data_IF_189242229784
#
_entry.id   IF_189242229784
#
_cell.length_a   1.000
_cell.length_b   1.000
_cell.length_c   1.000
_cell.angle_alpha   90.00
_cell.angle_beta   90.00
_cell.angle_gamma   90.00
#
_symmetry.space_group_name_H-M   'P 1'
#
loop_
_entity.id
_entity.type
_entity.pdbx_description
1 polymer ?
#
# COMPACT_ATOMS: atom_id res chain seq x y z
N UNK A 1 17.89 62.02 9.88
CA UNK A 1 18.08 61.46 11.13
C UNK A 1 17.94 60.52 11.18
N UNK A 2 18.81 59.80 11.45
CA UNK A 2 18.76 58.17 11.21
C UNK A 2 17.93 57.73 12.48
N UNK A 3 16.54 57.27 12.67
CA UNK A 3 16.04 56.54 13.80
C UNK A 3 16.71 56.16 14.12
N UNK A 4 17.16 56.16 15.62
CA UNK A 4 17.53 55.42 17.01
C UNK A 4 16.81 54.41 16.52
N UNK A 5 17.73 52.86 16.81
CA UNK A 5 17.56 51.79 16.83
C UNK A 5 17.17 51.68 18.35
N UNK A 6 16.21 51.98 18.92
CA UNK A 6 15.65 51.88 20.01
C UNK A 6 15.97 50.32 21.17
N UNK A 7 15.22 49.20 20.17
CA UNK A 7 16.03 48.13 20.69
C UNK A 7 16.10 47.08 19.86
N UNK A 8 17.08 46.03 20.88
CA UNK A 8 17.51 45.26 19.44
C UNK A 8 17.24 43.95 20.65
N UNK A 9 16.15 43.02 19.95
CA UNK A 9 15.71 42.00 20.13
C UNK A 9 16.47 40.47 19.32
N UNK A 10 16.65 39.60 20.26
CA UNK A 10 17.52 38.13 19.79
C UNK A 10 16.86 36.41 19.64
N UNK A 11 16.74 36.14 18.85
CA UNK A 11 15.84 34.97 18.95
C UNK A 11 16.62 34.02 18.88
N UNK A 12 16.66 32.80 19.45
CA UNK A 12 17.61 31.39 18.74
C UNK A 12 16.37 30.46 19.07
N UNK A 13 15.67 30.29 18.13
CA UNK A 13 15.03 29.33 17.20
C UNK A 13 13.35 29.03 18.04
N UNK A 14 12.32 28.76 17.58
CA UNK A 14 11.43 28.73 17.36
C UNK A 14 11.00 29.90 17.73
N UNK A 15 10.35 30.75 17.23
CA UNK A 15 9.36 32.32 17.24
C UNK A 15 8.15 31.93 17.37
N UNK A 16 7.48 31.23 17.61
CA UNK A 16 6.06 30.85 18.10
C UNK A 16 5.60 31.37 19.02
N UNK A 17 4.32 32.33 18.34
CA UNK A 17 3.34 32.92 19.45
C UNK A 17 3.77 34.31 19.63
N UNK A 18 4.89 35.12 18.98
CA UNK A 18 5.43 36.51 19.06
C UNK A 18 4.31 36.37 17.94
N UNK A 19 3.94 38.34 17.94
CA UNK A 19 3.87 39.17 16.57
C UNK A 19 4.82 40.43 16.76
N UNK A 20 5.05 40.91 15.99
CA UNK A 20 5.75 42.17 15.89
C UNK A 20 4.95 42.98 14.76
N UNK A 21 3.94 43.76 15.19
CA UNK A 21 2.93 44.37 13.81
C UNK A 21 3.73 45.53 13.90
N UNK A 22 3.14 46.49 12.82
CA UNK A 22 3.64 48.03 12.95
C UNK A 22 5.22 48.27 12.91
N UNK A 23 5.35 48.92 14.33
CA UNK A 23 6.76 49.93 14.67
C UNK A 23 7.11 48.80 15.56
N UNK A 24 6.60 47.70 15.91
CA UNK A 24 7.27 46.78 16.74
C UNK A 24 8.68 46.12 16.42
N UNK A 25 9.05 45.82 15.02
CA UNK A 25 10.22 45.44 14.20
C UNK A 25 9.77 45.78 12.85
N UNK A 26 10.57 46.43 12.05
CA UNK A 26 10.87 47.32 11.07
C UNK A 26 12.43 46.25 9.74
N UNK A 27 13.36 46.06 11.30
CA UNK A 27 14.46 44.81 10.16
C UNK A 27 14.60 43.95 11.06
N UNK A 28 14.60 43.11 10.54
CA UNK A 28 14.61 41.82 10.25
C UNK A 28 16.14 40.99 9.67
N UNK A 29 17.03 40.84 10.97
CA UNK A 29 18.51 39.94 10.28
C UNK A 29 17.91 38.39 10.75
N UNK A 30 18.46 37.53 9.67
CA UNK A 30 18.33 36.45 9.19
C UNK A 30 20.24 35.73 9.26
N UNK A 31 20.64 34.82 10.57
CA UNK A 31 21.56 34.64 10.36
C UNK A 31 21.86 33.13 10.12
N UNK A 32 20.86 32.56 9.69
CA UNK A 32 21.07 30.91 10.02
C UNK A 32 20.11 30.71 9.40
N UNK A 33 19.64 29.56 8.88
CA UNK A 33 18.38 27.76 8.43
C UNK A 33 17.78 27.68 9.74
N UNK A 34 16.18 28.35 9.48
CA UNK A 34 15.54 27.75 10.63
C UNK A 34 15.27 26.03 10.64
N UNK A 35 16.41 25.56 10.69
CA UNK A 35 16.70 24.12 10.82
C UNK A 35 16.35 23.37 12.45
N UNK A 36 16.27 24.25 12.81
CA UNK A 36 15.86 24.12 14.68
C UNK A 36 14.65 22.82 14.56
N UNK A 37 15.19 22.21 14.82
CA UNK A 37 14.30 20.75 14.52
C UNK A 37 13.94 19.41 16.14
N UNK A 38 13.01 19.02 15.56
CA UNK A 38 12.87 17.85 16.90
C UNK A 38 13.98 17.24 16.55
N UNK A 39 14.56 15.77 17.68
CA UNK A 39 15.45 14.80 17.18
C UNK A 39 15.12 14.09 16.23
N UNK A 40 13.65 13.76 15.89
CA UNK A 40 12.66 13.14 14.80
C UNK A 40 13.04 13.50 13.80
N UNK A 41 12.63 15.03 13.35
CA UNK A 41 13.02 15.76 12.19
C UNK A 41 14.26 16.01 11.52
N UNK A 42 15.71 15.80 12.58
CA UNK A 42 17.03 15.87 12.44
C UNK A 42 17.17 14.56 11.83
N UNK A 43 16.90 13.56 12.92
CA UNK A 43 17.06 12.03 12.14
C UNK A 43 16.53 11.83 10.42
N UNK A 44 14.99 12.52 9.98
CA UNK A 44 14.80 12.16 9.31
C UNK A 44 15.44 12.59 7.88
N UNK A 45 15.76 14.44 8.31
CA UNK A 45 16.74 14.87 7.48
C UNK A 45 18.16 14.32 7.22
N UNK A 46 18.94 14.69 8.46
CA UNK A 46 20.35 13.77 8.23
C UNK A 46 20.82 12.45 8.23
N UNK A 47 19.83 11.80 8.59
CA UNK A 47 20.00 10.09 8.62
C UNK A 47 19.16 9.82 7.40
N UNK A 48 17.94 9.92 7.09
CA UNK A 48 17.21 9.12 6.13
C UNK A 48 16.48 9.78 4.90
N UNK A 49 17.64 10.89 4.47
CA UNK A 49 17.99 12.14 3.24
C UNK A 49 16.34 11.93 3.02
N UNK A 50 15.13 12.40 3.59
CA UNK A 50 14.12 12.71 3.66
C UNK A 50 14.10 14.41 3.03
N UNK A 51 14.83 15.14 1.74
CA UNK A 51 15.09 16.47 1.84
C UNK A 51 13.91 17.26 1.28
N UNK A 52 12.64 16.22 0.58
CA UNK A 52 11.09 17.44 0.06
C UNK A 52 10.81 17.35 1.10
N UNK A 53 10.60 16.60 1.81
CA UNK A 53 9.65 16.73 3.40
C UNK A 53 10.10 18.12 4.22
N UNK A 54 11.99 17.83 4.22
CA UNK A 54 12.59 18.73 5.25
C UNK A 54 12.43 20.83 4.72
N UNK A 55 12.58 20.10 3.36
CA UNK A 55 12.15 21.65 2.04
C UNK A 55 11.01 22.17 2.59
N UNK A 56 9.94 21.55 2.44
CA UNK A 56 8.38 22.17 2.78
C UNK A 56 8.24 22.56 4.26
N UNK A 57 9.23 21.64 5.15
CA UNK A 57 9.12 22.32 6.37
C UNK A 57 9.56 23.87 6.62
N UNK A 58 10.63 23.53 5.97
CA UNK A 58 12.00 24.75 6.04
C UNK A 58 10.97 26.54 5.47
N UNK A 59 10.53 25.83 4.00
CA UNK A 59 9.46 27.00 3.42
C UNK A 59 8.52 27.41 4.14
N UNK A 60 7.65 27.09 5.03
CA UNK A 60 6.22 26.80 5.90
C UNK A 60 6.89 28.20 7.10
N UNK A 61 8.26 27.39 7.28
CA UNK A 61 8.69 28.31 8.43
C UNK A 61 9.08 29.50 8.37
N UNK A 62 9.95 29.50 7.27
CA UNK A 62 10.06 31.08 6.73
C UNK A 62 8.99 31.65 6.35
N UNK A 63 7.68 31.27 5.64
CA UNK A 63 6.76 31.90 5.61
C UNK A 63 6.20 32.53 6.89
N UNK A 64 5.96 31.65 7.82
CA UNK A 64 5.91 31.98 8.92
C UNK A 64 6.20 32.99 10.08
N UNK A 65 7.52 32.97 9.45
CA UNK A 65 8.46 33.92 9.84
C UNK A 65 8.26 35.71 9.37
N UNK A 66 8.48 35.24 7.99
CA UNK A 66 8.07 36.56 7.29
C UNK A 66 6.75 37.32 7.55
N UNK A 67 5.62 36.23 7.84
CA UNK A 67 4.39 36.98 7.94
C UNK A 67 4.52 37.52 9.32
N UNK A 68 5.36 37.44 10.89
CA UNK A 68 5.65 38.17 11.59
C UNK A 68 5.54 39.53 11.53
N UNK A 69 6.23 39.95 10.83
CA UNK A 69 6.44 41.41 10.31
C UNK A 69 5.40 42.07 9.41
N UNK A 70 5.07 41.10 8.20
CA UNK A 70 4.06 41.68 7.11
C UNK A 70 2.43 41.17 7.94
N UNK A 71 1.63 41.81 8.56
CA UNK A 71 0.37 41.55 8.95
C UNK A 71 -0.48 42.21 7.76
N UNK A 72 -0.44 43.23 7.72
CA UNK A 72 -1.72 43.92 7.09
C UNK A 72 -0.54 44.58 6.16
N UNK A 73 -2.14 45.47 4.85
CA UNK A 73 -1.70 46.51 3.72
C UNK A 73 -0.74 47.20 4.05
N UNK A 74 -0.67 47.96 5.49
CA UNK A 74 0.54 49.07 5.77
C UNK A 74 1.89 48.59 6.53
N UNK A 75 1.47 47.20 6.77
CA UNK A 75 3.22 47.30 7.33
C UNK A 75 3.43 46.50 6.06
N UNK A 76 5.16 47.12 6.62
CA UNK A 76 6.28 47.20 5.51
C UNK A 76 7.43 46.59 6.97
N UNK A 77 8.97 46.10 6.02
CA UNK A 77 10.14 45.86 6.49
C UNK A 77 11.17 45.67 6.06
N UNK A 78 11.96 45.22 6.38
CA UNK A 78 13.29 45.12 5.61
C UNK A 78 14.06 43.79 6.23
N UNK A 79 13.92 42.66 5.34
CA UNK A 79 14.82 41.35 5.91
C UNK A 79 16.06 41.42 4.99
N UNK A 80 16.84 41.12 6.32
CA UNK A 80 18.35 41.05 5.54
C UNK A 80 18.86 39.69 5.77
N UNK A 81 19.40 39.16 5.31
CA UNK A 81 19.71 38.01 4.82
C UNK A 81 21.49 37.53 4.96
N UNK A 82 21.82 37.50 5.81
CA UNK A 82 23.04 37.50 6.42
C UNK A 82 24.01 35.86 6.20
N UNK A 83 23.02 35.06 7.03
CA UNK A 83 23.39 33.79 6.97
C UNK A 83 24.12 32.90 5.18
N UNK A 84 24.58 32.19 5.60
CA UNK A 84 25.47 31.61 4.05
C UNK A 84 24.16 30.69 3.64
N UNK A 85 24.13 29.46 4.59
CA UNK A 85 22.54 28.61 4.74
C UNK A 85 21.41 28.79 4.08
N UNK A 86 21.03 29.75 5.06
CA UNK A 86 19.69 30.69 4.05
C UNK A 86 20.10 31.28 2.68
N UNK A 87 21.14 31.67 2.51
CA UNK A 87 21.21 32.53 1.38
C UNK A 87 21.52 31.32 0.40
N UNK A 88 22.22 30.13 0.26
CA UNK A 88 21.96 28.97 -0.17
C UNK A 88 20.92 28.06 -0.89
N UNK A 89 19.86 28.26 0.61
CA UNK A 89 18.71 27.99 0.02
C UNK A 89 17.36 28.66 -0.33
N UNK A 90 18.16 29.97 -0.22
CA UNK A 90 17.28 31.26 -0.87
C UNK A 90 17.72 31.03 -2.61
N UNK A 91 18.57 30.81 -2.79
CA UNK A 91 19.33 30.80 -4.25
C UNK A 91 18.69 29.40 -5.12
N UNK A 92 17.87 28.46 -4.64
CA UNK A 92 17.56 27.49 -5.41
C UNK A 92 16.18 27.58 -5.61
N UNK A 93 16.17 27.69 -6.93
CA UNK A 93 14.34 27.74 -7.55
C UNK A 93 13.66 26.76 -7.01
N UNK A 94 14.31 25.88 -6.10
CA UNK A 94 12.86 24.80 -6.37
C UNK A 94 12.58 24.67 -4.90
N UNK A 95 13.42 25.22 -4.20
CA UNK A 95 12.93 25.88 -2.77
C UNK A 95 12.18 26.83 -2.67
N UNK A 96 12.86 28.44 -3.37
CA UNK A 96 11.94 29.14 -3.49
C UNK A 96 10.50 28.43 -4.38
N UNK A 97 10.37 27.90 -5.00
CA UNK A 97 9.06 27.80 -5.18
C UNK A 97 7.94 26.74 -4.84
N UNK A 98 8.57 26.75 -3.20
CA UNK A 98 7.65 26.16 -2.22
C UNK A 98 6.98 27.13 -1.30
N UNK A 99 7.40 28.28 -1.79
CA UNK A 99 7.06 29.58 -0.64
C UNK A 99 5.71 29.82 -1.47
N UNK A 100 4.92 30.60 -0.40
CA UNK A 100 4.38 31.20 -0.96
C UNK A 100 4.02 32.45 -1.75
N UNK A 101 3.36 32.75 -3.47
CA UNK A 101 3.41 33.39 -4.51
C UNK A 101 3.99 34.75 -3.96
N UNK A 102 3.54 35.39 -2.98
CA UNK A 102 3.75 36.49 -2.95
C UNK A 102 5.84 36.85 -2.18
N UNK A 103 6.00 35.60 -1.58
CA UNK A 103 7.05 35.90 -0.83
C UNK A 103 8.31 35.05 -1.83
N UNK A 104 7.77 34.28 -2.87
CA UNK A 104 8.76 33.98 -3.61
C UNK A 104 8.94 35.23 -4.79
N UNK A 105 8.10 35.94 -5.09
CA UNK A 105 8.59 37.43 -5.50
C UNK A 105 9.09 38.58 -5.01
N UNK A 106 9.32 38.83 -3.06
CA UNK A 106 10.07 39.03 -2.72
C UNK A 106 11.44 38.80 -2.68
N UNK A 107 11.57 37.36 -2.33
CA UNK A 107 12.78 36.87 -2.37
C UNK A 107 13.25 37.48 -4.41
N UNK A 108 12.60 37.14 -5.07
CA UNK A 108 13.17 37.40 -6.37
C UNK A 108 13.83 38.89 -6.42
N UNK A 109 13.19 39.61 -5.81
CA UNK A 109 13.26 41.05 -5.97
C UNK A 109 14.45 41.20 -5.31
N UNK A 110 14.56 40.85 -3.50
CA UNK A 110 15.89 40.93 -3.22
C UNK A 110 17.17 40.23 -3.66
N UNK A 111 16.84 39.43 -4.99
CA UNK A 111 18.23 39.10 -5.67
C UNK A 111 18.38 40.34 -6.56
N UNK A 112 17.31 40.85 -7.06
CA UNK A 112 17.22 41.68 -8.25
C UNK A 112 18.63 42.82 -7.85
N UNK A 113 18.08 43.72 -6.70
CA UNK A 113 18.08 44.32 -5.69
C UNK A 113 18.99 44.63 -5.48
N UNK A 114 20.26 43.18 -4.91
CA UNK A 114 21.40 42.90 -4.59
C UNK A 114 22.60 42.84 -5.55
N UNK A 115 21.86 42.19 -6.73
CA UNK A 115 22.84 42.19 -8.19
C UNK A 115 23.00 43.60 -8.82
N UNK A 116 21.70 44.48 -8.82
CA UNK A 116 21.36 45.56 -9.56
C UNK A 116 22.01 46.87 -9.05
N UNK A 117 22.56 46.63 -6.95
CA UNK A 117 22.56 48.05 -6.40
C UNK A 117 24.25 47.41 -5.71
N UNK A 118 24.57 46.59 -6.28
CA UNK A 118 26.09 45.33 -5.59
C UNK A 118 25.82 45.96 -4.55
N UNK A 119 25.19 45.58 -3.80
CA UNK A 119 25.63 45.57 -2.27
C UNK A 119 26.39 44.94 -1.42
N UNK A 120 27.49 45.57 -1.68
CA UNK A 120 28.92 44.94 -1.20
C UNK A 120 29.39 45.45 0.36
N UNK A 121 28.74 47.17 0.69
CA UNK A 121 29.39 47.60 1.28
C UNK A 121 28.17 48.11 2.39
N UNK A 122 28.76 48.05 4.30
CA UNK A 122 27.86 48.51 4.69
C UNK A 122 26.86 49.50 4.46
N UNK A 123 27.67 50.64 3.96
CA UNK A 123 27.06 51.97 3.38
C UNK A 123 25.88 51.51 2.30
N UNK A 124 26.60 51.24 1.53
CA UNK A 124 25.39 50.46 0.34
C UNK A 124 23.89 49.39 1.05
N UNK A 125 24.15 48.90 1.88
CA UNK A 125 23.35 48.54 2.56
C UNK A 125 22.35 49.07 3.21
N UNK A 126 22.63 49.74 4.29
CA UNK A 126 21.89 51.18 4.90
C UNK A 126 21.53 52.15 3.97
N UNK A 127 21.81 52.42 2.85
CA UNK A 127 21.19 53.31 1.93
C UNK A 127 20.26 52.67 1.28
N UNK A 128 20.27 51.10 0.99
CA UNK A 128 18.85 50.61 0.62
C UNK A 128 17.87 50.28 1.60
N UNK A 129 18.72 49.79 3.17
CA UNK A 129 17.50 49.93 4.38
C UNK A 129 16.60 51.21 4.03
N UNK A 130 17.42 52.60 4.74
CA UNK A 130 16.79 53.74 4.22
C UNK A 130 16.10 54.36 3.30
N UNK A 131 15.80 53.49 2.18
CA UNK A 131 15.10 53.76 0.87
C UNK A 131 13.66 53.20 1.28
N UNK A 132 13.76 51.86 1.56
CA UNK A 132 12.85 51.10 2.09
C UNK A 132 11.80 51.45 3.41
N UNK A 133 12.68 52.15 4.39
CA UNK A 133 11.90 52.42 5.55
C UNK A 133 11.72 53.75 5.23
N UNK A 134 12.30 54.68 4.76
CA UNK A 134 11.68 56.05 4.83
C UNK A 134 10.00 55.83 3.53
N UNK A 135 10.35 54.74 2.70
CA UNK A 135 8.90 54.52 1.87
C UNK A 135 9.28 55.36 0.58
N UNK A 136 10.26 55.11 0.02
CA UNK A 136 10.84 56.44 -1.07
C UNK A 136 10.11 55.98 -1.94
N UNK A 137 9.84 56.96 -2.83
CA UNK A 137 8.43 57.09 -3.77
C UNK A 137 9.04 56.22 -5.31
N UNK A 138 10.65 56.23 -5.25
CA UNK A 138 11.60 55.49 -6.10
C UNK A 138 11.22 53.42 -5.95
N UNK A 139 11.62 53.29 -4.52
CA UNK A 139 11.09 52.41 -3.84
C UNK A 139 10.07 51.68 -4.30
N UNK A 140 8.75 52.68 -3.85
CA UNK A 140 7.59 52.10 -3.76
C UNK A 140 7.40 51.58 -5.57
N UNK A 141 7.55 52.28 -6.02
CA UNK A 141 7.03 52.08 -7.65
C UNK A 141 7.99 51.00 -8.37
N UNK A 142 9.11 50.23 -8.12
CA UNK A 142 9.74 49.77 -8.47
C UNK A 142 9.34 48.62 -7.58
N UNK A 143 8.93 48.18 -6.32
CA UNK A 143 7.96 47.23 -5.54
C UNK A 143 6.59 46.77 -6.12
N UNK A 144 6.08 47.89 -6.84
CA UNK A 144 4.51 47.61 -7.11
C UNK A 144 4.89 47.16 -8.41
N UNK A 145 5.87 47.36 -9.16
CA UNK A 145 6.06 47.01 -10.44
C UNK A 145 6.40 45.07 -10.47
N UNK A 146 7.40 44.78 -9.68
CA UNK A 146 8.39 43.47 -9.98
C UNK A 146 6.90 42.90 -8.96
N UNK A 147 6.37 43.31 -8.09
CA UNK A 147 5.83 41.96 -7.36
C UNK A 147 4.24 42.06 -7.29
N UNK A 148 3.40 43.33 -8.00
CA UNK A 148 1.80 42.90 -8.16
C UNK A 148 1.87 42.64 -9.51
N UNK A 149 2.60 42.82 -10.45
CA UNK A 149 2.79 43.12 -12.27
C UNK A 149 3.63 42.00 -12.39
N UNK A 150 4.71 41.57 -11.88
CA UNK A 150 5.34 40.20 -12.09
C UNK A 150 4.71 38.95 -12.43
N UNK A 151 4.50 37.83 -13.12
CA UNK A 151 3.92 36.59 -13.41
C UNK A 151 5.18 35.77 -12.30
N UNK A 152 4.30 34.41 -12.20
CA UNK A 152 4.56 33.80 -11.95
C UNK A 152 5.31 32.61 -12.42
N UNK A 153 6.34 31.64 -12.30
CA UNK A 153 6.05 30.64 -13.09
C UNK A 153 4.71 29.91 -12.50
N UNK A 154 4.52 29.38 -13.80
CA UNK A 154 2.78 27.87 -13.72
C UNK A 154 3.83 27.09 -13.22
N UNK A 155 4.75 26.22 -13.72
CA UNK A 155 4.90 25.70 -13.19
C UNK A 155 5.65 25.26 -12.06
N UNK A 156 6.30 26.38 -11.44
CA UNK A 156 6.44 26.69 -9.98
C UNK A 156 4.98 26.77 -9.31
N UNK A 157 3.94 26.98 -9.38
CA UNK A 157 2.82 27.32 -8.63
C UNK A 157 2.58 26.04 -8.83
N UNK A 158 2.25 25.32 -9.66
CA UNK A 158 1.59 23.58 -9.83
C UNK A 158 2.47 22.88 -8.97
N UNK A 159 3.54 22.86 -8.76
CA UNK A 159 4.70 22.10 -7.78
C UNK A 159 4.10 22.10 -6.06
N UNK A 160 3.92 23.14 -6.17
CA UNK A 160 3.54 23.27 -4.47
C UNK A 160 2.15 23.34 -4.65
N UNK A 161 1.21 23.21 -5.65
CA UNK A 161 -0.02 22.90 -5.33
C UNK A 161 -0.35 21.53 -5.18
N UNK A 162 0.83 20.57 -5.71
CA UNK A 162 0.98 18.76 -6.00
C UNK A 162 1.70 18.55 -4.80
N UNK A 163 2.53 19.15 -4.05
CA UNK A 163 3.39 18.72 -3.40
C UNK A 163 2.71 18.88 -1.73
N UNK A 164 1.76 19.92 -1.27
CA UNK A 164 1.01 20.44 -0.13
C UNK A 164 -0.20 19.56 -0.03
N UNK A 165 -1.06 18.86 -0.59
CA UNK A 165 -2.05 17.60 -0.38
C UNK A 165 -1.21 16.39 0.15
N UNK A 166 -0.13 16.14 -0.26
CA UNK A 166 0.63 14.87 -0.48
C UNK A 166 1.37 15.11 1.44
N UNK A 167 1.59 16.36 1.71
CA UNK A 167 2.60 16.54 2.60
C UNK A 167 1.47 16.62 3.76
N UNK A 168 -0.13 17.11 4.18
CA UNK A 168 -1.34 17.22 4.86
C UNK A 168 -2.00 16.07 4.83
N UNK A 169 -1.95 15.31 4.04
CA UNK A 169 -2.42 13.38 4.25
C UNK A 169 -1.28 12.64 4.68
N UNK A 170 -0.01 13.19 4.52
CA UNK A 170 0.93 12.23 5.03
C UNK A 170 0.82 12.61 6.55
N UNK A 171 0.94 13.78 6.90
CA UNK A 171 0.75 14.36 8.74
C UNK A 171 -0.38 13.70 9.37
N UNK A 172 -1.67 13.47 8.49
CA UNK A 172 -2.55 13.30 9.25
C UNK A 172 -2.54 12.04 9.57
N UNK A 173 -2.16 10.70 8.53
CA UNK A 173 -1.71 9.61 8.75
C UNK A 173 -0.86 9.48 10.03
N UNK A 174 0.46 10.10 10.19
CA UNK A 174 1.28 9.80 11.14
C UNK A 174 0.60 10.29 12.53
N UNK A 175 0.00 11.56 12.15
CA UNK A 175 -1.24 11.73 13.70
C UNK A 175 -2.41 10.78 13.93
N UNK A 176 -2.69 9.92 12.98
CA UNK A 176 -3.48 8.85 13.44
C UNK A 176 -2.81 7.65 14.06
N UNK A 177 -1.84 7.31 13.11
CA UNK A 177 -0.80 6.23 13.67
C UNK A 177 -0.21 6.36 15.27
N UNK A 178 0.43 7.90 15.52
CA UNK A 178 1.06 7.99 16.66
C UNK A 178 -0.26 8.06 18.01
N UNK A 179 -1.37 8.09 17.54
CA UNK A 179 -2.87 8.19 18.32
C UNK A 179 -3.06 6.67 18.87
N UNK A 180 -3.12 6.19 17.52
CA UNK A 180 -3.73 4.78 18.17
C UNK A 180 -2.26 4.00 18.75
N UNK A 181 -1.10 4.01 18.40
CA UNK A 181 0.11 3.35 19.11
C UNK A 181 -0.08 3.68 21.01
N UNK A 182 -0.34 5.32 20.73
CA UNK A 182 -0.85 5.90 22.72
C UNK A 182 -1.43 5.53 23.01
N UNK A 183 -2.84 4.73 22.27
CA UNK A 183 -3.75 3.96 23.00
C UNK A 183 -3.47 2.41 23.37
N UNK A 184 -2.61 1.65 22.55
CA UNK A 184 -2.18 0.85 22.72
C UNK A 184 -3.33 -0.19 21.00
N UNK A 185 -3.34 0.60 20.20
CA UNK A 185 -4.63 0.06 19.11
C UNK A 185 -3.66 -0.55 18.07
N UNK A 186 -2.77 -1.45 18.41
CA UNK A 186 -1.51 -1.77 17.26
C UNK A 186 -1.95 -1.76 16.45
N UNK A 187 -3.42 -2.82 16.14
CA UNK A 187 -3.71 -3.09 14.72
C UNK A 187 -4.58 -1.98 13.75
N UNK A 188 -5.11 -1.07 14.70
CA UNK A 188 -5.57 0.25 13.91
C UNK A 188 -4.39 1.31 13.55
N UNK A 189 -3.66 1.36 14.39
CA UNK A 189 -1.48 1.99 14.11
C UNK A 189 -1.24 1.03 12.35
N UNK A 190 -1.44 -0.22 12.43
CA UNK A 190 -0.99 -0.80 11.22
C UNK A 190 -2.16 -0.52 10.18
N UNK A 191 -3.06 -0.82 10.05
CA UNK A 191 -4.04 -0.62 8.97
C UNK A 191 -3.47 0.59 8.06
N UNK A 192 -3.30 1.79 8.96
CA UNK A 192 -3.51 3.41 8.71
C UNK A 192 -1.88 3.22 7.82
N UNK A 193 -0.98 2.72 8.10
CA UNK A 193 -0.02 2.59 8.03
C UNK A 193 0.53 2.07 6.45
N UNK A 194 -0.21 0.60 6.45
CA UNK A 194 -0.51 -0.25 5.51
C UNK A 194 -0.79 0.32 3.96
N UNK A 195 -2.14 1.67 3.91
CA UNK A 195 -2.53 1.99 2.87
C UNK A 195 -1.20 3.79 2.38
N UNK A 196 -0.75 3.59 3.04
CA UNK A 196 0.33 5.07 3.01
C UNK A 196 1.40 4.44 2.28
N UNK A 197 2.15 3.45 2.48
CA UNK A 197 3.24 3.22 2.32
C UNK A 197 3.75 2.98 0.55
N UNK A 198 2.76 2.20 0.01
CA UNK A 198 2.62 2.37 -1.81
C UNK A 198 2.14 3.74 -2.06
N UNK A 199 1.10 4.21 -1.89
CA UNK A 199 1.10 5.58 -2.10
C UNK A 199 1.83 6.96 -1.59
N UNK A 200 2.36 6.54 -1.03
CA UNK A 200 3.73 8.01 -0.50
C UNK A 200 5.15 7.42 -1.66
N UNK A 201 4.94 6.34 -1.25
CA UNK A 201 6.68 6.04 -2.24
C UNK A 201 6.79 6.60 -3.66
N UNK A 202 5.27 6.40 -4.50
CA UNK A 202 5.37 6.78 -5.91
C UNK A 202 5.55 8.69 -6.08
N UNK A 203 5.57 9.25 -4.82
CA UNK A 203 5.92 10.47 -4.87
C UNK A 203 6.93 11.17 -4.02
N UNK A 204 7.27 10.61 -3.01
CA UNK A 204 8.28 10.46 -2.45
C UNK A 204 9.14 9.15 -1.53
N UNK A 205 10.00 8.79 -2.44
CA UNK A 205 10.22 7.21 -1.55
C UNK A 205 10.78 7.26 -0.38
N UNK A 206 11.97 8.36 0.31
CA UNK A 206 12.07 7.98 1.32
C UNK A 206 10.66 8.27 2.09
N UNK A 207 9.55 8.53 2.33
CA UNK A 207 8.54 8.79 2.73
C UNK A 207 8.15 7.83 2.91
N UNK A 208 7.74 7.00 1.69
CA UNK A 208 6.89 5.73 1.85
C UNK A 208 8.05 4.62 2.71
N UNK A 209 9.19 5.01 3.14
CA UNK A 209 10.34 3.94 3.96
C UNK A 209 10.14 4.40 5.31
N UNK A 210 9.85 5.62 5.21
CA UNK A 210 9.91 6.44 6.66
C UNK A 210 8.29 5.07 7.27
N UNK A 211 7.06 5.35 6.34
CA UNK A 211 5.94 5.02 7.20
C UNK A 211 6.27 2.93 7.21
N UNK A 212 7.20 2.53 6.04
CA UNK A 212 7.63 1.15 6.58
C UNK A 212 8.43 0.93 7.90
N UNK A 213 8.98 2.09 8.77
CA UNK A 213 9.50 2.00 9.63
C UNK A 213 8.36 1.76 10.39
N UNK A 214 7.50 2.68 10.47
CA UNK A 214 6.31 2.80 11.89
C UNK A 214 5.41 1.78 11.72
N UNK A 215 5.21 1.10 10.17
CA UNK A 215 4.94 -0.12 10.05
C UNK A 215 5.05 -1.34 10.82
N UNK A 216 6.80 -1.89 10.48
CA UNK A 216 7.47 -2.32 11.00
C UNK A 216 7.46 -2.73 12.85
N UNK A 217 7.28 -1.22 13.49
CA UNK A 217 7.03 -0.97 14.58
C UNK A 217 5.40 -1.63 15.55
N UNK A 218 5.09 -1.33 14.46
CA UNK A 218 3.73 -1.69 14.40
C UNK A 218 3.44 -3.48 14.89
N UNK A 219 4.34 -3.96 13.54
CA UNK A 219 4.29 -5.18 14.02
C UNK A 219 4.91 -6.11 15.28
N UNK A 220 6.12 -5.05 15.45
CA UNK A 220 6.34 -5.44 16.33
C UNK A 220 5.74 -6.09 18.03
N UNK A 221 5.51 -4.71 17.94
CA UNK A 221 4.10 -4.13 19.21
C UNK A 221 3.21 -5.13 18.78
N UNK A 222 2.92 -5.80 17.60
CA UNK A 222 1.65 -6.52 17.98
C UNK A 222 2.18 -7.95 18.06
N UNK A 223 3.54 -8.34 17.94
CA UNK A 223 4.12 -9.62 18.77
C UNK A 223 4.63 -10.26 17.67
N UNK A 224 4.42 -9.29 15.82
CA UNK A 224 4.78 -10.23 14.21
C UNK A 224 5.82 -9.20 14.19
N UNK A 225 7.22 -10.27 14.50
CA UNK A 225 8.32 -9.54 14.07
C UNK A 225 8.97 -10.10 12.94
N UNK A 226 7.93 -10.97 12.21
CA UNK A 226 8.20 -11.54 10.99
C UNK A 226 7.77 -10.52 9.22
N UNK A 227 6.35 -9.68 10.17
CA UNK A 227 6.08 -8.53 9.00
C UNK A 227 6.45 -7.67 9.18
N UNK A 228 7.19 -7.65 10.74
CA UNK A 228 8.02 -6.17 11.30
C UNK A 228 9.16 -6.38 9.79
N UNK A 229 9.88 -7.38 10.34
CA UNK A 229 11.35 -7.63 9.07
C UNK A 229 11.04 -7.53 7.95
N UNK A 230 9.79 -7.63 7.36
CA UNK A 230 9.40 -7.09 6.09
C UNK A 230 9.21 -6.33 5.99
N UNK A 231 8.81 -5.30 6.55
CA UNK A 231 8.19 -3.56 6.52
C UNK A 231 9.81 -2.96 6.66
N UNK A 232 10.45 -3.76 7.65
CA UNK A 232 12.16 -3.03 7.66
C UNK A 232 12.71 -3.22 6.13
N UNK A 233 12.85 -4.36 5.61
CA UNK A 233 13.49 -4.80 4.45
C UNK A 233 13.08 -3.41 3.67
N UNK A 234 11.36 -3.56 3.34
CA UNK A 234 11.11 -2.46 2.53
C UNK A 234 11.87 -0.79 3.02
N UNK A 235 11.34 -0.82 3.78
CA UNK A 235 12.15 0.74 4.33
C UNK A 235 13.51 0.84 4.09
N UNK A 236 14.08 -0.12 4.44
CA UNK A 236 15.74 -0.35 4.39
C UNK A 236 15.90 -0.27 2.50
N UNK A 237 15.21 -1.01 1.87
CA UNK A 237 15.22 -0.48 0.40
C UNK A 237 14.54 1.08 0.07
N UNK A 238 13.91 1.48 0.51
CA UNK A 238 13.41 2.95 0.19
C UNK A 238 14.28 4.37 0.82
N UNK A 239 14.43 3.97 2.24
CA UNK A 239 15.75 4.79 2.54
C UNK A 239 17.13 5.01 2.65
N UNK A 240 17.53 3.72 2.44
CA UNK A 240 19.03 3.15 2.22
C UNK A 240 19.33 2.56 3.52
N UNK A 241 21.04 1.62 3.40
CA UNK A 241 20.86 0.42 3.85
C UNK A 241 21.53 1.13 5.25
N UNK A 242 21.42 2.36 5.64
CA UNK A 242 22.32 2.88 6.60
C UNK A 242 21.65 2.87 8.01
N UNK A 243 19.89 2.81 7.32
CA UNK A 243 19.09 2.81 9.01
C UNK A 243 19.57 1.86 9.52
N UNK A 244 19.27 1.45 11.04
CA UNK A 244 19.59 0.87 11.78
C UNK A 244 18.20 0.60 12.34
N UNK A 245 17.63 -0.77 12.09
CA UNK A 245 16.15 -1.13 12.28
C UNK A 245 16.14 -2.49 13.63
N UNK A 246 15.39 -2.43 14.46
CA UNK A 246 15.46 -3.24 15.26
C UNK A 246 14.91 -5.03 14.50
N UNK A 247 16.29 -5.39 14.70
CA UNK A 247 15.66 -7.26 14.42
C UNK A 247 16.10 -8.07 15.38
N UNK A 248 14.99 -8.88 15.65
CA UNK A 248 15.15 -9.85 16.37
C UNK A 248 15.44 -10.75 16.16
N UNK A 249 16.98 -11.45 16.80
CA UNK A 249 17.53 -12.30 16.13
C UNK A 249 16.26 -13.54 15.98
N UNK A 250 16.66 -14.51 14.70
CA UNK A 250 15.90 -15.33 14.76
C UNK A 250 15.47 -16.60 15.52
N UNK A 251 15.14 -16.51 16.60
CA UNK A 251 14.44 -17.78 17.68
C UNK A 251 13.03 -18.07 17.58
N UNK A 252 13.27 -19.18 16.39
CA UNK A 252 12.34 -20.18 16.08
C UNK A 252 11.79 -20.74 15.43
N UNK A 253 12.76 -21.26 14.00
CA UNK A 253 11.66 -22.70 13.44
C UNK A 253 10.67 -23.56 14.64
N UNK A 254 9.63 -23.11 14.94
CA UNK A 254 8.61 -23.92 15.40
C UNK A 254 8.74 -25.00 14.66
N UNK A 255 9.46 -26.04 14.79
CA UNK A 255 9.26 -27.72 14.42
C UNK A 255 7.28 -27.60 14.22
N UNK A 256 6.95 -27.18 12.85
CA UNK A 256 5.43 -27.45 12.88
C UNK A 256 5.96 -29.49 12.66
N UNK A 257 4.80 -29.84 13.75
CA UNK A 257 4.55 -31.59 14.43
C UNK A 257 3.67 -31.73 12.39
N UNK A 258 4.83 -32.97 12.20
CA UNK A 258 3.90 -34.06 10.98
C UNK A 258 2.53 -33.72 11.35
N UNK A 259 1.65 -33.26 11.62
CA UNK A 259 0.43 -34.10 11.91
C UNK A 259 -0.60 -32.61 10.64
N UNK A 260 -0.19 -31.59 10.64
CA UNK A 260 -0.94 -30.76 9.37
C UNK A 260 -1.42 -31.42 8.30
N UNK A 261 -2.91 -30.89 7.93
CA UNK A 261 -3.23 -31.13 7.36
C UNK A 261 -2.70 -30.14 5.55
N UNK A 262 -2.61 -30.73 4.33
CA UNK A 262 -2.23 -29.63 3.54
C UNK A 262 -3.09 -28.62 3.38
N UNK A 263 -4.09 -28.69 3.63
CA UNK A 263 -4.39 -27.13 3.49
C UNK A 263 -4.54 -26.30 4.29
N UNK A 264 -3.97 -26.57 5.85
CA UNK A 264 -2.82 -25.73 6.24
C UNK A 264 -1.80 -25.45 5.86
N UNK A 265 -0.67 -26.30 5.32
CA UNK A 265 0.42 -25.55 4.95
C UNK A 265 -0.08 -25.01 3.35
N UNK A 266 -1.04 -25.29 2.84
CA UNK A 266 -1.08 -24.48 1.49
C UNK A 266 -1.46 -22.91 2.26
N UNK A 267 -2.28 -23.11 3.57
CA UNK A 267 -2.47 -21.43 3.84
C UNK A 267 -1.71 -21.28 4.43
N UNK A 268 -0.48 -21.57 4.98
CA UNK A 268 0.77 -21.05 5.19
C UNK A 268 1.90 -20.74 4.26
N UNK A 269 1.48 -21.50 3.04
CA UNK A 269 2.02 -20.81 1.73
C UNK A 269 1.71 -19.34 1.30
N UNK A 270 0.02 -19.97 1.52
CA UNK A 270 -0.47 -18.37 0.58
C UNK A 270 -0.52 -17.35 1.89
N UNK A 271 -0.59 -17.44 3.24
CA UNK A 271 -1.25 -16.16 4.11
C UNK A 271 0.27 -16.22 5.16
N UNK A 272 0.40 -17.45 5.27
CA UNK A 272 1.40 -17.68 6.97
C UNK A 272 2.80 -17.61 6.65
N UNK A 273 3.33 -17.45 7.67
CA UNK A 273 5.14 -16.94 7.85
C UNK A 273 5.61 -18.37 7.76
N UNK A 274 6.16 -17.93 6.32
CA UNK A 274 7.43 -17.64 5.60
C UNK A 274 8.20 -17.07 4.79
N UNK A 275 9.16 -16.70 4.44
CA UNK A 275 9.88 -15.92 3.78
C UNK A 275 9.36 -16.02 2.17
N UNK A 276 8.01 -14.93 2.29
CA UNK A 276 7.28 -15.14 0.77
C UNK A 276 5.74 -14.99 0.74
N UNK A 277 5.40 -14.85 2.05
CA UNK A 277 3.40 -14.55 2.07
C UNK A 277 3.17 -13.60 1.27
N UNK A 278 2.16 -13.61 0.71
CA UNK A 278 1.39 -13.41 -0.42
C UNK A 278 1.20 -11.48 0.11
N UNK A 279 1.49 -10.67 -1.04
CA UNK A 279 1.26 -9.29 -0.57
C UNK A 279 -0.58 -9.28 -0.81
N UNK A 280 -0.77 -7.99 -0.28
CA UNK A 280 -2.17 -7.60 -0.52
C UNK A 280 -2.99 -7.52 -1.98
N UNK A 281 -1.75 -7.64 -2.92
CA UNK A 281 -2.31 -7.30 -4.48
C UNK A 281 -2.49 -8.51 -4.88
N UNK A 282 -1.43 -9.47 -4.87
CA UNK A 282 -1.35 -10.90 -5.17
C UNK A 282 -2.77 -11.78 -4.38
N UNK A 283 -3.24 -11.56 -3.39
CA UNK A 283 -4.34 -11.86 -2.91
C UNK A 283 -5.88 -11.62 -3.52
N UNK A 284 -5.72 -9.67 -4.11
CA UNK A 284 -6.75 -9.69 -4.85
C UNK A 284 -6.98 -9.79 -6.33
N UNK A 285 -5.35 -10.33 -6.83
CA UNK A 285 -5.41 -11.26 -7.90
C UNK A 285 -6.29 -12.62 -7.88
N UNK A 286 -5.48 -13.56 -6.62
CA UNK A 286 -6.49 -14.63 -6.62
C UNK A 286 -7.77 -14.57 -6.62
N UNK A 287 -8.77 -13.18 -5.73
CA UNK A 287 -9.41 -13.29 -5.76
C UNK A 287 -10.69 -13.20 -6.96
N UNK A 288 -9.53 -12.52 -7.99
CA UNK A 288 -10.57 -12.39 -9.44
C UNK A 288 -10.04 -13.47 -10.25
N UNK A 289 -9.17 -14.21 -10.05
CA UNK A 289 -9.13 -15.83 -11.11
C UNK A 289 -9.86 -16.66 -10.48
N UNK A 290 -10.32 -16.56 -9.13
CA UNK A 290 -11.85 -17.70 -8.46
C UNK A 290 -12.89 -17.36 -9.33
N UNK A 291 -12.68 -15.51 -9.27
CA UNK A 291 -14.21 -15.19 -9.94
C UNK A 291 -14.87 -15.78 -11.29
N UNK A 292 -13.53 -16.54 -11.99
CA UNK A 292 -13.69 -16.88 -13.20
C UNK A 292 -14.42 -18.13 -12.98
N UNK A 293 -14.69 -18.78 -11.73
CA UNK A 293 -15.45 -20.39 -12.10
C UNK A 293 -16.96 -19.90 -12.20
N UNK A 294 -17.53 -18.76 -12.36
CA UNK A 294 -18.94 -18.33 -12.46
C UNK A 294 -19.08 -17.56 -13.93
N UNK A 295 -18.01 -16.95 -14.08
CA UNK A 295 -17.88 -15.58 -14.69
C UNK A 295 -16.93 -15.44 -16.16
N UNK A 296 -16.14 -16.50 -16.31
CA UNK A 296 -15.26 -16.76 -17.14
C UNK A 296 -15.50 -17.74 -18.42
N UNK A 297 -14.91 -17.92 -19.35
CA UNK A 297 -14.97 -19.08 -20.15
C UNK A 297 -14.68 -20.37 -20.15
N UNK A 298 -14.97 -21.02 -20.60
CA UNK A 298 -14.84 -22.47 -20.32
C UNK A 298 -13.45 -22.84 -19.52
N UNK A 299 -12.30 -22.16 -20.14
CA UNK A 299 -11.18 -22.56 -20.00
C UNK A 299 -10.75 -21.83 -19.01
N UNK A 300 -10.94 -20.75 -18.57
CA UNK A 300 -11.05 -20.03 -17.46
C UNK A 300 -11.53 -20.29 -16.31
N UNK A 301 -13.07 -20.83 -16.35
CA UNK A 301 -13.45 -21.80 -15.60
C UNK A 301 -12.45 -23.35 -14.83
N UNK A 302 -12.57 -23.37 -15.57
CA UNK A 302 -11.21 -25.02 -15.05
C UNK A 302 -9.73 -24.60 -14.61
N UNK A 303 -9.35 -23.09 -15.09
CA UNK A 303 -8.29 -23.10 -14.10
C UNK A 303 -8.18 -22.03 -12.80
N UNK A 304 -10.16 -21.79 -12.68
CA UNK A 304 -9.93 -21.14 -11.41
C UNK A 304 -10.93 -22.16 -10.68
N UNK A 305 -10.82 -23.26 -11.07
CA UNK A 305 -11.41 -24.75 -10.01
C UNK A 305 -10.06 -25.51 -10.29
N UNK A 306 -8.65 -25.76 -11.02
CA UNK A 306 -7.98 -25.82 -10.72
C UNK A 306 -6.80 -25.36 -9.41
N UNK A 307 -6.94 -23.78 -9.51
CA UNK A 307 -6.30 -23.19 -8.59
C UNK A 307 -7.22 -22.99 -7.44
N UNK A 308 -8.37 -23.23 -6.94
CA UNK A 308 -9.02 -23.83 -5.86
C UNK A 308 -8.37 -24.63 -5.16
N UNK A 309 -8.53 -26.05 -6.25
CA UNK A 309 -7.50 -27.18 -5.28
C UNK A 309 -6.72 -26.96 -4.72
N UNK A 310 -5.87 -26.39 -5.21
CA UNK A 310 -4.53 -26.09 -5.19
C UNK A 310 -4.24 -25.34 -3.50
N UNK A 311 -5.46 -23.99 -3.28
CA UNK A 311 -5.41 -23.54 -2.22
C UNK A 311 -5.99 -24.27 -1.14
N UNK A 312 -6.81 -25.23 -1.22
CA UNK A 312 -7.33 -25.90 -0.76
C UNK A 312 -6.17 -26.84 -0.07
N UNK A 313 -5.52 -27.11 -0.75
CA UNK A 313 -4.02 -27.93 -0.66
C UNK A 313 -3.74 -28.98 -1.13
N UNK A 314 -4.77 -29.58 -2.06
CA UNK A 314 -4.30 -30.68 -2.87
C UNK A 314 -3.53 -30.51 -4.09
N UNK A 315 -2.67 -31.24 -4.53
CA UNK A 315 -2.26 -31.77 -5.75
C UNK A 315 -3.56 -31.40 -7.12
N UNK A 316 -3.79 -30.52 -7.51
CA UNK A 316 -4.42 -30.19 -8.49
C UNK A 316 -3.85 -29.71 -9.88
N UNK A 317 -4.58 -30.49 -11.06
CA UNK A 317 -3.77 -30.50 -12.32
C UNK A 317 -5.16 -30.58 -13.41
N UNK A 318 -4.49 -30.05 -14.82
CA UNK A 318 -5.80 -29.97 -15.95
C UNK A 318 -5.43 -31.07 -16.71
N UNK A 319 -5.56 -32.29 -16.54
CA UNK A 319 -4.98 -33.40 -17.29
C UNK A 319 -5.05 -33.29 -19.00
N UNK A 320 -6.37 -32.75 -19.41
CA UNK A 320 -6.21 -32.97 -20.93
C UNK A 320 -5.78 -31.43 -21.20
N UNK A 321 -5.76 -30.42 -20.68
CA UNK A 321 -4.66 -29.15 -21.09
C UNK A 321 -3.62 -29.51 -21.27
N UNK A 322 -2.87 -30.28 -20.36
CA UNK A 322 -1.37 -30.30 -19.91
C UNK A 322 -0.73 -31.55 -20.22
N UNK A 323 -1.94 -32.84 -21.35
CA UNK A 323 -1.21 -34.02 -21.73
C UNK A 323 -1.74 -34.35 -22.59
N UNK A 324 -2.87 -33.37 -23.27
CA UNK A 324 -3.89 -34.27 -24.34
C UNK A 324 -5.05 -35.20 -23.75
N UNK A 325 -5.11 -35.55 -22.32
CA UNK A 325 -6.34 -36.71 -22.50
C UNK A 325 -6.48 -36.72 -20.46
N UNK A 326 -7.60 -36.99 -20.17
CA UNK A 326 -8.10 -37.13 -18.84
C UNK A 326 -8.87 -36.27 -18.40
N UNK A 327 -9.77 -35.99 -17.22
CA UNK A 327 -10.62 -35.10 -17.15
C UNK A 327 -10.21 -33.38 -17.00
N UNK A 328 -10.77 -32.25 -17.44
CA UNK A 328 -10.85 -30.96 -17.39
C UNK A 328 -9.63 -30.14 -15.65
N UNK A 329 -10.35 -30.89 -14.85
CA UNK A 329 -9.66 -30.62 -13.75
C UNK A 329 -9.25 -32.02 -12.71
N UNK A 330 -8.14 -32.50 -12.19
CA UNK A 330 -8.26 -33.33 -11.66
C UNK A 330 -7.34 -33.18 -10.32
N UNK A 331 -8.08 -32.96 -8.71
CA UNK A 331 -7.62 -33.32 -7.38
C UNK A 331 -7.13 -34.43 -6.74
N UNK A 332 -6.06 -34.01 -6.08
CA UNK A 332 -5.38 -35.31 -5.61
C UNK A 332 -5.07 -34.97 -3.76
N UNK A 333 -5.38 -35.65 -3.03
CA UNK A 333 -5.37 -35.49 -1.51
C UNK A 333 -4.07 -36.69 -1.23
N UNK A 334 -2.68 -36.35 -1.42
CA UNK A 334 -1.92 -37.00 -1.21
C UNK A 334 -1.88 -38.22 0.37
N UNK A 335 -2.22 -37.15 1.30
CA UNK A 335 -2.39 -37.78 2.58
C UNK A 335 -3.38 -38.22 2.72
N UNK A 336 -4.73 -38.21 2.24
CA UNK A 336 -5.22 -39.38 2.53
C UNK A 336 -5.55 -40.62 1.51
N UNK A 337 -4.75 -40.08 0.52
CA UNK A 337 -4.93 -40.94 -0.66
C UNK A 337 -6.41 -41.17 -1.52
N UNK A 338 -6.85 -39.88 -1.72
CA UNK A 338 -8.33 -40.07 -3.02
C UNK A 338 -7.96 -39.16 -3.87
N UNK A 339 -8.72 -39.21 -4.91
CA UNK A 339 -8.49 -38.48 -6.28
C UNK A 339 -10.16 -37.98 -6.53
N UNK A 340 -10.67 -37.09 -6.62
CA UNK A 340 -12.16 -36.21 -7.61
C UNK A 340 -11.39 -35.72 -9.06
N UNK A 341 -12.09 -36.42 -10.09
CA UNK A 341 -11.81 -35.50 -11.49
C UNK A 341 -13.13 -34.96 -11.92
N UNK A 342 -12.85 -33.72 -12.49
CA UNK A 342 -14.08 -32.44 -12.76
C UNK A 342 -14.28 -32.42 -14.51
N UNK A 343 -15.80 -32.73 -14.91
CA UNK A 343 -15.49 -32.39 -16.30
C UNK A 343 -16.25 -31.04 -15.85
N UNK A 344 -16.11 -29.99 -16.80
CA UNK A 344 -16.52 -28.88 -16.46
C UNK A 344 -17.21 -28.13 -17.46
N UNK A 345 -18.90 -28.56 -17.22
CA UNK A 345 -19.69 -28.13 -18.85
C UNK A 345 -19.99 -26.88 -18.01
N UNK A 346 -19.47 -25.72 -17.76
CA UNK A 346 -19.85 -24.30 -17.52
C UNK A 346 -20.48 -23.64 -18.50
N UNK A 347 -20.47 -24.00 -19.50
CA UNK A 347 -21.10 -22.96 -20.86
C UNK A 347 -22.39 -23.70 -21.33
N UNK A 348 -23.10 -25.06 -20.77
CA UNK A 348 -24.25 -25.28 -20.78
C UNK A 348 -25.55 -24.24 -20.57
N UNK A 349 -26.42 -23.81 -21.06
CA UNK A 349 -27.50 -23.87 -20.97
C UNK A 349 -28.29 -24.31 -19.83
N UNK A 350 -29.16 -23.66 -19.05
CA UNK A 350 -30.00 -24.16 -17.97
C UNK A 350 -31.64 -24.32 -18.50
N UNK A 351 -32.05 -25.71 -18.41
CA UNK A 351 -31.93 -27.17 -17.76
C UNK A 351 -30.85 -27.62 -18.96
N UNK A 352 -29.62 -28.12 -18.55
CA UNK A 352 -28.62 -28.81 -19.39
C UNK A 352 -28.88 -30.05 -19.57
N UNK A 353 -28.84 -30.36 -21.05
CA UNK A 353 -28.55 -31.99 -21.35
C UNK A 353 -27.73 -32.29 -21.69
N UNK A 354 -27.15 -33.43 -21.02
CA UNK A 354 -25.74 -34.07 -20.80
C UNK A 354 -26.14 -35.43 -22.51
N UNK A 355 -25.31 -35.29 -23.02
CA UNK A 355 -25.76 -36.25 -24.33
C UNK A 355 -24.86 -37.70 -23.87
N UNK A 356 -24.41 -38.54 -24.62
CA UNK A 356 -23.83 -39.67 -24.72
C UNK A 356 -22.72 -39.50 -24.96
N UNK A 357 -21.81 -38.56 -25.63
CA UNK A 357 -20.43 -38.23 -25.56
C UNK A 357 -20.57 -37.95 -24.97
N UNK A 358 -21.01 -36.61 -23.77
CA UNK A 358 -20.57 -36.33 -22.45
C UNK A 358 -20.25 -37.32 -21.22
N UNK A 359 -21.09 -38.16 -21.50
CA UNK A 359 -21.11 -39.34 -20.41
C UNK A 359 -20.01 -40.38 -20.89
N UNK A 360 -19.79 -40.83 -22.49
CA UNK A 360 -18.68 -41.73 -22.62
C UNK A 360 -17.40 -40.60 -22.49
N UNK A 361 -17.45 -39.55 -22.19
CA UNK A 361 -16.00 -38.78 -22.11
C UNK A 361 -15.83 -38.40 -20.81
N UNK A 362 -16.80 -39.26 -19.88
CA UNK A 362 -17.03 -39.43 -18.46
C UNK A 362 -16.53 -40.53 -18.04
N UNK A 363 -16.54 -41.43 -18.33
CA UNK A 363 -16.44 -43.09 -19.11
C UNK A 363 -14.38 -43.24 -18.66
N UNK A 364 -14.27 -42.97 -19.86
CA UNK A 364 -12.65 -42.65 -20.19
C UNK A 364 -12.15 -41.53 -19.28
N UNK A 365 -12.51 -40.30 -18.61
CA UNK A 365 -11.70 -40.01 -17.92
C UNK A 365 -11.90 -40.76 -16.53
N UNK A 366 -12.94 -41.96 -16.14
CA UNK A 366 -12.78 -42.40 -14.59
C UNK A 366 -11.64 -43.55 -15.05
N UNK A 367 -11.43 -44.47 -16.61
CA UNK A 367 -10.65 -45.41 -16.95
C UNK A 367 -9.38 -44.36 -16.64
N UNK A 368 -8.60 -43.72 -16.94
CA UNK A 368 -7.86 -42.69 -17.01
C UNK A 368 -7.29 -42.81 -15.99
N UNK A 369 -7.89 -42.32 -15.00
CA UNK A 369 -7.91 -41.43 -13.69
C UNK A 369 -7.36 -43.17 -12.45
N UNK A 370 -8.29 -44.33 -13.22
CA UNK A 370 -7.47 -44.86 -11.97
C UNK A 370 -6.36 -45.88 -13.07
N UNK A 371 -6.15 -46.06 -14.00
CA UNK A 371 -4.89 -46.15 -14.99
C UNK A 371 -3.74 -45.34 -14.65
N UNK A 372 -3.55 -44.07 -14.39
CA UNK A 372 -2.55 -43.04 -14.12
C UNK A 372 -2.03 -42.81 -12.66
N UNK A 373 -3.58 -43.29 -11.38
CA UNK A 373 -3.51 -42.88 -10.39
C UNK A 373 -3.75 -44.35 -9.45
N UNK A 374 -3.23 -44.95 -9.75
CA UNK A 374 -3.69 -46.70 -9.06
C UNK A 374 -2.99 -46.46 -7.85
N UNK A 375 -2.16 -45.77 -7.40
CA UNK A 375 -2.03 -45.48 -5.63
C UNK A 375 -3.15 -45.18 -4.76
N UNK A 376 -4.03 -44.25 -5.17
CA UNK A 376 -5.11 -43.11 -4.70
C UNK A 376 -6.48 -43.77 -4.64
N UNK A 377 -7.74 -44.08 -3.71
CA UNK A 377 -8.71 -44.10 -4.00
C UNK A 377 -9.63 -43.23 -4.83
N UNK A 378 -10.32 -43.53 -5.77
CA UNK A 378 -10.76 -42.69 -7.27
C UNK A 378 -12.34 -42.89 -6.45
N UNK A 379 -12.54 -41.63 -5.73
CA UNK A 379 -14.40 -40.97 -5.56
C UNK A 379 -14.86 -41.22 -6.15
N UNK A 380 -14.52 -40.59 -7.50
CA UNK A 380 -15.70 -40.70 -9.11
C UNK A 380 -15.15 -39.04 -9.66
N UNK A 381 -15.89 -39.31 -10.60
CA UNK A 381 -15.86 -37.62 -11.75
C UNK A 381 -17.39 -36.93 -11.16
N UNK A 382 -17.21 -35.15 -11.04
CA UNK A 382 -18.29 -34.50 -11.03
C UNK A 382 -18.68 -33.47 -12.48
N UNK A 383 -19.06 -33.92 -12.98
CA UNK A 383 -19.75 -32.92 -13.99
C UNK A 383 -20.32 -31.80 -13.36
N UNK A 384 -19.38 -30.52 -13.37
CA UNK A 384 -19.13 -29.18 -12.79
C UNK A 384 -20.32 -28.14 -14.04
N UNK A 385 -21.71 -28.35 -13.97
CA UNK A 385 -22.48 -27.08 -14.49
C UNK A 385 -23.66 -26.59 -13.90
N UNK A 386 -25.08 -26.65 -14.86
CA UNK A 386 -26.35 -26.19 -14.40
C UNK A 386 -27.10 -27.96 -14.26
N UNK A 387 -28.09 -27.85 -13.60
CA UNK A 387 -28.77 -28.72 -13.08
C UNK A 387 -29.93 -28.84 -14.78
N UNK A 388 -30.24 -30.34 -14.58
CA UNK A 388 -31.36 -31.06 -16.29
C UNK A 388 -31.06 -32.26 -16.33
N UNK A 389 -31.03 -33.14 -16.93
CA UNK A 389 -31.26 -34.07 -17.07
C UNK A 389 -30.18 -35.00 -18.56
N UNK A 390 -30.11 -36.17 -17.95
CA UNK A 390 -29.05 -37.02 -18.95
C UNK A 390 -30.24 -37.48 -19.60
N UNK A 391 -29.50 -37.85 -21.42
CA UNK A 391 -29.77 -38.39 -22.36
C UNK A 391 -30.31 -39.64 -22.77
N UNK A 392 -31.52 -40.48 -22.72
CA UNK A 392 -32.06 -41.61 -22.68
C UNK A 392 -31.18 -42.61 -23.12
N UNK A 393 -30.42 -42.00 -24.07
CA UNK A 393 -29.48 -43.36 -24.88
C UNK A 393 -28.32 -43.06 -24.21
N UNK A 394 -27.82 -42.67 -22.77
CA UNK A 394 -26.28 -42.36 -22.33
C UNK A 394 -26.77 -43.26 -20.96
N UNK A 395 -25.66 -43.96 -20.96
CA UNK A 395 -25.52 -44.60 -19.28
C UNK A 395 -24.40 -44.33 -18.74
N UNK A 396 -24.96 -43.37 -17.56
CA UNK A 396 -23.84 -42.72 -16.44
C UNK A 396 -23.09 -44.06 -15.56
N UNK A 397 -22.04 -43.84 -15.35
CA UNK A 397 -21.80 -44.98 -14.11
C UNK A 397 -22.20 -44.39 -12.85
N UNK A 398 -22.19 -44.92 -11.19
CA UNK A 398 -22.09 -44.61 -10.36
C UNK A 398 -21.53 -43.90 -9.69
N UNK A 399 -20.24 -43.48 -10.14
CA UNK A 399 -19.01 -42.96 -9.82
C UNK A 399 -18.93 -41.96 -10.57
N UNK A 400 -20.68 -41.46 -11.08
CA UNK A 400 -20.56 -39.62 -11.87
C UNK A 400 -21.72 -39.46 -11.08
N UNK A 401 -21.43 -37.78 -10.96
CA UNK A 401 -22.50 -37.15 -10.08
C UNK A 401 -21.89 -35.40 -11.08
N UNK A 402 -23.61 -34.92 -10.41
CA UNK A 402 -23.58 -33.55 -10.81
C UNK A 402 -22.84 -33.03 -9.58
N UNK A 403 -22.05 -31.94 -9.90
CA UNK A 403 -21.78 -30.49 -9.10
C UNK A 403 -22.68 -29.37 -9.53
N UNK A 404 -23.27 -29.03 -8.91
CA UNK A 404 -24.11 -27.49 -10.02
C UNK A 404 -22.35 -26.67 -9.36
N UNK A 405 -22.65 -25.77 -10.47
CA UNK A 405 -21.54 -24.07 -10.54
C UNK A 405 -22.13 -23.49 -9.29
N UNK A 406 -22.74 -23.35 -8.45
CA UNK A 406 -23.73 -22.96 -7.50
C UNK A 406 -22.69 -23.78 -6.34
N UNK A 407 -22.42 -24.84 -6.13
CA UNK A 407 -21.67 -25.63 -5.09
C UNK A 407 -20.36 -25.22 -5.35
N UNK A 408 -19.85 -25.30 -6.37
CA UNK A 408 -18.42 -25.05 -6.71
C UNK A 408 -18.16 -23.59 -6.02
N UNK A 409 -19.04 -22.62 -6.59
CA UNK A 409 -19.21 -20.85 -5.94
C UNK A 409 -19.05 -21.35 -4.04
N UNK A 410 -20.27 -21.65 -3.78
CA UNK A 410 -19.91 -21.59 -2.31
C UNK A 410 -18.81 -21.99 -1.68
N UNK A 411 -18.53 -23.61 -2.29
CA UNK A 411 -16.97 -23.45 -1.70
C UNK A 411 -15.93 -22.58 -1.85
N UNK A 412 -15.64 -21.64 -3.33
CA UNK A 412 -15.06 -20.95 -3.04
C UNK A 412 -15.11 -19.24 -2.10
N UNK A 413 -16.20 -19.29 -2.31
CA UNK A 413 -16.60 -17.86 -0.83
C UNK A 413 -16.54 -18.45 0.37
N UNK A 414 -16.09 -19.93 0.71
CA UNK A 414 -15.79 -20.24 2.05
C UNK A 414 -14.40 -19.97 2.08
N UNK A 415 -13.81 -20.26 1.01
CA UNK A 415 -12.34 -20.45 1.01
C UNK A 415 -12.21 -18.97 1.17
N UNK A 416 -12.65 -18.06 0.53
CA UNK A 416 -12.36 -17.20 0.36
C UNK A 416 -12.54 -15.95 1.87
N UNK A 417 -13.68 -16.43 2.55
CA UNK A 417 -14.17 -15.91 4.01
C UNK A 417 -13.10 -16.44 4.84
N UNK A 418 -12.55 -17.26 4.78
CA UNK A 418 -11.61 -17.94 5.73
C UNK A 418 -10.33 -17.11 5.86
N UNK A 419 -10.05 -16.54 4.43
CA UNK A 419 -8.80 -16.45 3.90
C UNK A 419 -8.69 -14.95 4.44
N UNK A 420 -10.02 -13.95 4.47
CA UNK A 420 -10.18 -12.58 4.82
C UNK A 420 -10.58 -12.37 6.22
N UNK A 421 -10.80 -13.31 7.19
CA UNK A 421 -10.95 -13.83 8.54
C UNK A 421 -9.77 -13.64 8.89
N UNK A 422 -8.35 -14.97 8.34
CA UNK A 422 -6.94 -15.03 8.73
C UNK A 422 -6.95 -13.91 8.62
N UNK A 423 -6.68 -12.84 7.87
CA UNK A 423 -5.59 -11.84 7.10
C UNK A 423 -6.23 -10.50 7.92
N UNK A 424 -7.65 -10.80 8.70
CA UNK A 424 -8.67 -9.69 9.16
C UNK A 424 -8.15 -9.63 10.70
N UNK A 425 -7.36 -11.08 11.29
CA UNK A 425 -6.64 -11.36 12.31
C UNK A 425 -5.58 -10.72 12.59
N UNK A 426 -5.41 -10.32 14.18
CA UNK A 426 -3.69 -10.13 14.61
C UNK A 426 -3.16 -11.17 13.85
N UNK A 427 -1.61 -10.53 13.26
CA UNK A 427 -0.71 -11.70 12.51
C UNK A 427 -0.44 -13.09 13.98
N UNK A 428 0.17 -12.66 15.17
CA UNK A 428 0.43 -13.13 16.26
C UNK A 428 -0.53 -14.30 16.33
N UNK A 429 -2.07 -14.33 15.89
CA UNK A 429 -3.28 -15.30 16.35
C UNK A 429 -3.15 -15.36 14.99
N UNK A 430 -2.60 -15.36 13.52
CA UNK A 430 -3.12 -16.15 12.60
C UNK A 430 -2.53 -17.51 12.31
N UNK A 431 -1.55 -17.75 12.97
CA UNK A 431 -0.94 -18.93 12.58
C UNK A 431 -2.12 -19.78 13.71
N UNK A 432 -2.52 -19.29 15.19
CA UNK A 432 -3.50 -19.88 15.85
C UNK A 432 -5.07 -20.47 15.18
N UNK A 433 -5.07 -19.15 14.26
CA UNK A 433 -6.06 -19.48 13.08
C UNK A 433 -6.36 -20.20 11.96
N UNK A 434 -5.24 -20.58 11.43
CA UNK A 434 -4.63 -21.26 10.42
C UNK A 434 -4.83 -22.76 11.53
N UNK A 435 -4.28 -23.18 12.33
CA UNK A 435 -4.16 -24.48 13.15
C UNK A 435 -5.53 -24.56 13.49
N UNK A 436 -6.36 -23.97 13.90
CA UNK A 436 -7.76 -24.64 14.19
C UNK A 436 -8.87 -25.18 13.39
N UNK A 437 -8.47 -24.54 11.85
CA UNK A 437 -8.73 -24.89 10.81
C UNK A 437 -8.25 -26.16 10.04
N UNK A 438 -6.75 -26.91 10.89
CA UNK A 438 -6.38 -27.49 10.69
C UNK A 438 -6.81 -29.09 10.88
N UNK A 439 -7.67 -29.01 11.97
CA UNK A 439 -7.97 -30.17 12.90
C UNK A 439 -9.98 -30.46 12.04
N UNK A 440 -10.44 -29.64 11.40
CA UNK A 440 -11.80 -29.87 10.66
C UNK A 440 -11.24 -30.46 8.97
N UNK A 441 -12.38 -31.78 9.78
CA UNK A 441 -12.08 -33.22 8.66
C UNK A 441 -12.74 -32.27 7.13
N UNK A 442 -13.79 -31.44 7.14
CA UNK A 442 -14.46 -30.76 6.50
C UNK A 442 -13.86 -30.58 4.48
N UNK A 443 -12.25 -30.23 5.06
CA UNK A 443 -11.56 -29.73 4.06
C UNK A 443 -11.08 -31.06 3.45
N UNK A 444 -11.01 -32.14 4.16
CA UNK A 444 -10.71 -33.11 3.28
C UNK A 444 -11.46 -33.85 2.05
N UNK A 445 -10.76 -34.04 1.21
CA UNK A 445 -11.23 -34.27 -0.39
C UNK A 445 -12.39 -35.61 -0.28
N UNK A 446 -12.43 -36.36 0.90
CA UNK A 446 -14.17 -37.04 0.57
C UNK A 446 -15.21 -36.18 1.20
N UNK A 447 -14.43 -35.18 2.14
CA UNK A 447 -15.97 -34.52 2.96
C UNK A 447 -16.30 -33.76 2.02
N UNK A 448 -15.42 -32.75 0.69
CA UNK A 448 -15.49 -32.32 -0.29
C UNK A 448 -16.57 -32.68 -1.08
N UNK A 449 -16.14 -33.81 -1.42
CA UNK A 449 -16.78 -34.61 -2.71
C UNK A 449 -18.43 -34.81 -1.86
N UNK A 450 -18.35 -35.46 -0.89
CA UNK A 450 -19.86 -35.51 -0.36
C UNK A 450 -20.99 -34.46 -0.34
N UNK A 451 -19.78 -32.57 -0.59
CA UNK A 451 -20.60 -31.65 -0.39
C UNK A 451 -21.20 -31.28 -1.99
N UNK A 452 -19.68 -31.32 -2.51
CA UNK A 452 -19.63 -31.32 -3.96
C UNK A 452 -21.08 -31.78 -4.93
N UNK A 453 -21.55 -33.54 -4.62
CA UNK A 453 -21.38 -34.21 -5.08
C UNK A 453 -22.97 -34.35 -4.50
N UNK A 454 -23.87 -33.18 -5.76
CA UNK A 454 -25.42 -32.86 -5.64
C UNK A 454 -26.63 -34.01 -5.60
N UNK A 455 -26.72 -34.48 -7.35
CA UNK A 455 -26.87 -35.92 -7.60
C UNK A 455 -26.31 -36.89 -8.41
N UNK A 456 -26.46 -38.24 -8.66
CA UNK A 456 -25.72 -39.09 -9.52
C UNK A 456 -26.38 -38.81 -10.81
N UNK A 457 -25.55 -38.75 -11.85
CA UNK A 457 -25.91 -38.44 -13.30
C UNK A 457 -26.81 -39.85 -13.01
N UNK A 458 -26.69 -40.75 -13.16
CA UNK A 458 -27.91 -41.88 -13.23
C UNK A 458 -29.34 -41.53 -12.59
N UNK A 459 -29.51 -40.61 -11.83
CA UNK A 459 -30.58 -40.06 -11.49
C UNK A 459 -31.33 -38.69 -12.18
N UNK A 460 -30.68 -38.64 -13.13
CA UNK A 460 -31.09 -36.99 -13.59
C UNK A 460 -31.59 -37.89 -15.48
N UNK A 461 -32.28 -38.94 -15.00
CA UNK A 461 -33.14 -39.48 -16.21
C UNK A 461 -34.00 -38.66 -16.26
N UNK A 462 -34.82 -38.68 -17.70
CA UNK A 462 -35.19 -37.40 -18.72
C UNK A 462 -37.00 -37.20 -17.98
N UNK A 463 -37.34 -35.63 -18.28
CA UNK A 463 -38.32 -35.42 -17.65
C UNK A 463 -39.71 -36.13 -19.09
N UNK A 464 -39.95 -37.02 -18.48
CA UNK A 464 -41.49 -37.30 -19.09
C UNK A 464 -42.37 -36.47 -19.32
#
# INVERSE_FOLDING_TARGET
MCGLIDAYFTFVSRVDGIDLPHDTCRLMLMECLPSGTSLIERYQWEFLKMNNVHATRIANRLAQLFGRINRGRNDYGVFLIAGKELNIWLANDRNVSLLPPLLQKQVMLGRSVQEGMLLFSTSKVSDAISSVLNRDETWLNHYESEVKLGELDQRQMERARIAEPVMEEAALIESKYAAFIWNGDYGKARQVMEKSIDKFASTDTPLGGWHGVWLGAAFDLEGDSDSADRAYDIAKTRIGPAITLPRLNKHKEKNMNNQSNHFALSLLKYIGFSNGGKSHSEIQKLKEDLSYINKGTANQAEEAVRKLGEIIGFRSTRPDNDQGTGPDVLWIDDKNSFTIGFELKTDKKSPAKYQKKDIGQGHDHLIWINEQHVKYNHLGLLYVGPDGYVSDVANPSSKMGLCTIKEMVNLRERVLALIDDIMSAPPNLRHDAIEKQITLKEWNLDSLFKQLWVKGMSAMNTRS
#
